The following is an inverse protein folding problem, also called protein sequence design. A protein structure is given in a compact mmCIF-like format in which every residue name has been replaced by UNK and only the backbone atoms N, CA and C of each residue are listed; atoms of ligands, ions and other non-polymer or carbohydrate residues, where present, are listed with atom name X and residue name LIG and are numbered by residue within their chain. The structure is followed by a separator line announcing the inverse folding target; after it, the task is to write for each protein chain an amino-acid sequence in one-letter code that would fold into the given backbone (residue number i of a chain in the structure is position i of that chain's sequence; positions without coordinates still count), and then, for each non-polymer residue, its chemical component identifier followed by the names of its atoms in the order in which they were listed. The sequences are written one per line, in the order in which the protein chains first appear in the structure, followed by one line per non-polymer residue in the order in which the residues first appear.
data_IF_914241876056
#
_entry.id   IF_914241876056
#
_cell.length_a   1.000
_cell.length_b   1.000
_cell.length_c   1.000
_cell.angle_alpha   90.00
_cell.angle_beta   90.00
_cell.angle_gamma   90.00
#
_symmetry.space_group_name_H-M   'P 1'
#
loop_
_entity.id
_entity.type
_entity.pdbx_description
1 polymer ?
#
# COMPACT_ATOMS: atom_id res chain seq x y z
N UNK A 1 -8.25 -42.75 17.23
CA UNK A 1 -7.29 -41.66 16.00
C UNK A 1 -6.99 -40.72 16.12
N UNK A 2 -6.09 -40.83 16.82
CA UNK A 2 -5.15 -39.59 16.42
C UNK A 2 -5.10 -38.86 14.99
N UNK A 3 -5.98 -37.57 14.75
CA UNK A 3 -5.54 -36.77 13.58
C UNK A 3 -4.24 -36.26 13.85
N UNK A 4 -3.49 -37.15 12.82
CA UNK A 4 -2.24 -36.23 12.06
C UNK A 4 -2.24 -34.76 11.89
N UNK A 5 -2.49 -33.61 12.10
CA UNK A 5 -2.32 -32.80 11.59
C UNK A 5 -1.45 -32.37 10.70
N UNK A 6 -1.41 -31.87 9.26
CA UNK A 6 -0.43 -31.69 8.43
C UNK A 6 0.44 -30.43 8.75
N UNK A 7 2.13 -31.16 8.46
CA UNK A 7 3.13 -30.38 8.73
C UNK A 7 2.77 -28.40 8.57
N UNK A 8 2.07 -28.81 7.42
CA UNK A 8 1.66 -26.94 6.80
C UNK A 8 1.17 -26.41 8.06
N UNK A 9 0.15 -27.05 8.34
CA UNK A 9 -1.69 -26.51 9.22
C UNK A 9 -0.53 -26.10 10.53
N UNK A 10 0.70 -26.90 11.20
CA UNK A 10 1.39 -27.04 12.50
C UNK A 10 2.08 -24.96 11.89
N UNK A 11 2.69 -25.19 11.24
CA UNK A 11 3.52 -24.19 10.41
C UNK A 11 2.55 -22.23 10.55
N UNK A 12 1.71 -22.81 10.09
CA UNK A 12 0.52 -21.53 9.87
C UNK A 12 -0.08 -21.03 11.37
N UNK A 13 -0.33 -22.58 11.94
CA UNK A 13 -0.80 -21.88 14.24
C UNK A 13 0.80 -20.99 14.46
N UNK A 14 2.18 -21.17 13.73
CA UNK A 14 3.06 -20.21 14.37
C UNK A 14 3.63 -19.26 13.83
N UNK A 15 2.72 -18.54 12.72
CA UNK A 15 2.69 -17.68 11.88
C UNK A 15 2.17 -16.59 12.78
N UNK A 16 3.25 -15.14 13.07
CA UNK A 16 2.12 -14.05 13.78
C UNK A 16 1.74 -13.47 12.65
N UNK A 17 0.70 -12.27 13.20
CA UNK A 17 -0.06 -11.98 12.62
C UNK A 17 0.35 -10.95 11.25
N UNK A 18 0.11 -10.28 10.29
CA UNK A 18 0.76 -8.44 9.95
C UNK A 18 -0.86 -7.77 9.93
N UNK A 19 -0.01 -6.79 10.58
CA UNK A 19 -0.20 -5.84 11.74
C UNK A 19 -0.90 -4.42 10.70
N UNK A 20 -2.15 -4.07 9.91
CA UNK A 20 -2.62 -3.35 9.38
C UNK A 20 -3.37 -2.37 10.10
N UNK A 21 -2.46 -0.87 9.40
CA UNK A 21 -2.53 0.22 10.35
C UNK A 21 -3.91 0.77 9.13
N UNK A 22 -5.18 1.38 9.47
CA UNK A 22 -6.13 2.26 8.99
C UNK A 22 -7.17 3.58 9.12
N UNK A 23 -6.56 4.39 8.46
CA UNK A 23 -6.57 5.90 8.57
C UNK A 23 -7.81 6.46 8.56
N UNK A 24 -8.94 5.83 7.67
CA UNK A 24 -10.46 6.37 7.42
C UNK A 24 -10.96 5.19 6.95
N UNK A 25 -12.33 5.14 7.01
CA UNK A 25 -13.06 3.90 7.14
C UNK A 25 -13.38 3.68 6.06
N UNK A 26 -13.21 4.17 4.62
CA UNK A 26 -13.29 3.63 3.35
C UNK A 26 -12.05 3.11 2.97
N UNK A 27 -11.15 3.11 3.73
CA UNK A 27 -9.26 3.08 2.60
C UNK A 27 -9.15 1.88 3.83
N UNK A 28 -9.88 0.58 3.84
CA UNK A 28 -9.17 -0.88 4.57
C UNK A 28 -7.94 -1.34 3.65
N UNK A 29 -8.25 -2.69 4.13
CA UNK A 29 -6.93 -3.33 3.41
C UNK A 29 -7.06 -3.82 1.89
N UNK A 30 -8.73 -3.79 1.23
CA UNK A 30 -9.23 -4.14 -0.28
C UNK A 30 -8.65 -5.53 -0.41
N UNK A 31 -7.80 -5.53 -1.37
CA UNK A 31 -7.50 -6.98 -1.76
C UNK A 31 -6.49 -7.73 -1.31
N UNK A 32 -5.73 -6.40 -0.67
CA UNK A 32 -4.28 -7.08 0.06
C UNK A 32 -5.30 -8.13 1.18
N UNK A 33 -6.08 -7.77 1.82
CA UNK A 33 -7.04 -9.54 3.10
C UNK A 33 -7.83 -10.03 2.31
N UNK A 34 -7.97 -10.26 1.17
CA UNK A 34 -8.16 -10.97 0.43
C UNK A 34 -7.35 -11.66 -0.06
N UNK A 35 -6.00 -11.75 -0.40
CA UNK A 35 -5.09 -11.97 -0.91
C UNK A 35 -4.34 -12.86 0.18
N UNK A 36 -3.88 -12.20 1.72
CA UNK A 36 -3.62 -12.38 3.02
C UNK A 36 -4.36 -14.05 3.13
N UNK A 37 -5.54 -14.16 3.12
CA UNK A 37 -6.68 -15.28 3.61
C UNK A 37 -6.48 -16.42 2.53
N UNK A 38 -6.35 -15.91 1.56
CA UNK A 38 -5.94 -17.07 0.37
C UNK A 38 -4.79 -17.83 0.39
N UNK A 39 -3.88 -17.06 1.26
CA UNK A 39 -2.28 -17.35 1.16
C UNK A 39 -2.22 -17.73 2.85
N UNK A 40 -3.36 -18.02 3.39
CA UNK A 40 -3.34 -18.73 4.95
C UNK A 40 -2.65 -17.79 5.80
N UNK A 41 -2.24 -16.35 5.21
CA UNK A 41 -1.86 -15.85 6.17
C UNK A 41 -2.14 -14.67 7.02
N UNK A 42 -1.87 -15.12 8.71
CA UNK A 42 -3.27 -13.96 9.41
C UNK A 42 -2.88 -12.89 9.68
N UNK A 43 -3.40 -12.43 9.80
CA UNK A 43 -3.44 -10.52 9.74
C UNK A 43 -4.55 -9.88 10.82
N UNK A 44 -4.11 -8.68 11.27
CA UNK A 44 -5.15 -8.05 11.97
C UNK A 44 -5.10 -6.46 11.60
N UNK A 45 -6.38 -5.76 12.22
CA UNK A 45 -6.50 -4.84 11.62
C UNK A 45 -6.41 -3.56 13.01
N UNK A 46 -5.92 -2.35 12.87
CA UNK A 46 -5.80 -1.18 13.85
C UNK A 46 -6.22 -0.33 13.52
N UNK A 47 -7.56 0.24 14.05
CA UNK A 47 -8.57 1.29 13.25
C UNK A 47 -7.88 2.65 13.95
N UNK A 48 -6.95 3.09 13.50
CA UNK A 48 -6.48 4.34 13.77
C UNK A 48 -7.49 5.55 14.00
N UNK A 49 -8.53 5.33 12.70
CA UNK A 49 -9.21 6.22 12.44
C UNK A 49 -10.65 6.44 13.80
N UNK A 50 -10.85 4.96 14.39
CA UNK A 50 -11.57 4.88 15.42
C UNK A 50 -11.31 4.77 16.95
N UNK A 51 -10.08 5.87 17.10
CA UNK A 51 -9.35 6.23 17.87
C UNK A 51 -8.53 4.59 18.70
N UNK A 52 -7.76 3.65 18.03
CA UNK A 52 -6.95 2.89 18.56
C UNK A 52 -5.58 3.12 18.50
N UNK A 53 -5.08 2.80 19.67
CA UNK A 53 -3.49 2.75 19.82
C UNK A 53 -3.13 2.23 18.81
N UNK A 54 -1.65 2.82 18.46
CA UNK A 54 -0.69 2.19 17.83
C UNK A 54 -0.01 1.19 18.58
N UNK A 55 0.25 -0.12 18.83
CA UNK A 55 0.81 -0.76 19.23
C UNK A 55 2.26 -0.70 18.83
N UNK A 56 3.24 -0.71 20.09
CA UNK A 56 4.22 0.08 20.02
C UNK A 56 5.52 -1.61 19.44
N UNK A 57 4.99 -2.82 19.52
CA UNK A 57 5.66 -4.09 19.97
C UNK A 57 5.81 -4.28 18.24
N UNK A 58 6.84 -5.36 18.02
CA UNK A 58 7.60 -5.52 16.65
C UNK A 58 7.49 -7.26 16.56
N UNK A 59 7.55 -8.08 17.78
CA UNK A 59 7.85 -9.12 18.53
C UNK A 59 6.65 -10.12 18.13
N UNK A 60 5.12 -9.33 17.92
CA UNK A 60 4.20 -10.26 18.02
C UNK A 60 3.26 -9.73 16.24
N UNK A 61 4.36 -9.54 15.34
CA UNK A 61 3.76 -9.50 14.04
C UNK A 61 5.02 -10.11 13.19
N UNK A 62 4.71 -10.39 12.16
CA UNK A 62 5.23 -10.55 11.03
C UNK A 62 5.95 -9.40 10.28
N UNK A 63 4.95 -8.75 10.02
CA UNK A 63 5.03 -7.56 9.19
C UNK A 63 4.30 -6.58 9.46
N UNK A 64 4.46 -5.16 9.01
CA UNK A 64 3.29 -3.89 9.04
C UNK A 64 2.88 -3.75 7.36
N UNK A 65 1.07 -2.95 7.75
CA UNK A 65 1.19 -2.44 6.93
C UNK A 65 0.52 -1.15 7.17
N UNK A 66 1.06 0.06 6.36
CA UNK A 66 -0.09 1.09 6.43
C UNK A 66 -0.68 1.73 5.22
N UNK A 67 -2.23 2.10 5.63
CA UNK A 67 -2.96 2.05 4.14
C UNK A 67 -3.14 3.57 4.03
N UNK A 68 -3.95 3.67 2.95
CA UNK A 68 -4.07 5.42 2.47
C UNK A 68 -5.01 6.68 3.37
N UNK A 69 -5.15 7.42 3.09
CA UNK A 69 -6.35 8.22 3.80
C UNK A 69 -6.20 9.91 3.32
N UNK A 70 -7.11 10.27 3.31
CA UNK A 70 -7.07 11.71 2.45
C UNK A 70 -6.12 12.85 3.66
N UNK A 71 -5.32 12.29 4.71
CA UNK A 71 -4.79 13.71 5.49
C UNK A 71 -2.97 13.28 4.62
N UNK A 72 -2.66 14.86 4.94
CA UNK A 72 -1.06 14.78 4.86
C UNK A 72 -0.30 14.62 6.41
N UNK A 73 1.01 13.56 5.57
CA UNK A 73 2.08 13.30 6.68
C UNK A 73 2.30 14.37 7.32
N UNK A 74 2.25 15.33 7.04
CA UNK A 74 2.58 16.88 7.55
C UNK A 74 1.41 17.59 8.73
N UNK A 75 0.31 17.00 8.37
CA UNK A 75 -0.55 17.51 9.28
C UNK A 75 -0.21 17.33 10.97
N UNK A 76 -0.76 17.86 11.71
CA UNK A 76 -0.41 17.76 13.54
C UNK A 76 -1.44 16.66 13.86
N UNK A 77 -1.38 16.02 13.59
CA UNK A 77 -2.49 14.57 14.06
C UNK A 77 -1.36 13.60 15.16
N UNK A 78 -1.81 13.14 16.01
CA UNK A 78 -0.86 12.78 17.40
C UNK A 78 -0.52 11.22 16.86
N UNK A 79 -0.98 10.50 16.05
CA UNK A 79 -0.79 8.99 15.43
C UNK A 79 0.42 9.31 14.94
N UNK A 80 0.75 9.94 13.94
CA UNK A 80 1.55 10.17 13.00
C UNK A 80 3.23 10.45 13.30
N UNK A 81 3.36 10.54 14.90
CA UNK A 81 4.94 10.53 15.11
C UNK A 81 5.24 9.18 15.66
N UNK A 82 4.12 8.58 16.57
CA UNK A 82 3.99 7.16 16.79
C UNK A 82 3.95 6.06 15.90
N UNK A 83 4.00 5.94 14.49
CA UNK A 83 3.88 5.27 13.24
C UNK A 83 5.01 5.73 12.30
N UNK A 84 5.44 7.05 12.31
CA UNK A 84 6.73 7.42 12.26
C UNK A 84 8.13 6.56 12.58
N UNK A 85 7.84 6.44 14.26
CA UNK A 85 8.80 5.79 14.72
C UNK A 85 9.08 4.13 14.93
N UNK A 86 7.27 3.67 14.87
CA UNK A 86 7.22 2.37 14.48
C UNK A 86 8.02 1.83 13.06
N UNK A 87 7.85 3.10 12.07
CA UNK A 87 7.96 2.18 10.87
C UNK A 87 9.44 2.30 10.77
N UNK A 88 10.36 3.05 11.37
CA UNK A 88 11.97 3.46 11.71
C UNK A 88 12.18 2.14 12.28
N UNK A 89 11.54 1.60 13.19
CA UNK A 89 12.61 0.41 14.10
C UNK A 89 11.53 -0.79 13.29
N UNK A 90 10.36 -0.79 12.41
CA UNK A 90 10.15 -2.11 11.74
C UNK A 90 11.72 -1.90 10.90
N UNK A 91 12.14 -1.05 10.19
CA UNK A 91 12.80 -0.97 9.20
C UNK A 91 14.43 -1.68 9.81
N UNK A 92 14.50 -1.03 11.01
CA UNK A 92 16.22 -1.31 11.12
C UNK A 92 16.14 -2.70 12.06
N UNK A 93 14.41 -3.45 12.48
CA UNK A 93 14.80 -4.80 12.58
C UNK A 93 14.58 -5.55 11.59
N UNK A 94 14.39 -5.19 9.93
CA UNK A 94 14.17 -6.22 8.86
C UNK A 94 12.73 -6.75 9.20
N UNK A 95 11.64 -5.96 9.61
CA UNK A 95 10.42 -6.41 9.71
C UNK A 95 10.13 -6.56 8.17
N UNK A 96 9.12 -6.97 7.25
CA UNK A 96 8.61 -6.38 6.51
C UNK A 96 7.73 -5.43 6.53
N UNK A 97 8.21 -4.09 5.82
CA UNK A 97 6.97 -2.91 6.18
C UNK A 97 6.59 -2.56 4.33
N UNK A 98 4.76 -2.54 4.32
CA UNK A 98 4.23 -1.91 2.62
C UNK A 98 3.43 -1.21 3.58
N UNK A 99 3.28 0.14 2.47
CA UNK A 99 2.57 1.41 2.79
C UNK A 99 1.63 1.43 1.21
N UNK A 100 0.54 1.80 1.49
CA UNK A 100 -0.41 2.24 0.26
C UNK A 100 -0.51 3.47 0.17
N UNK A 101 -0.30 4.64 -0.43
CA UNK A 101 -0.48 6.14 -0.80
C UNK A 101 -0.24 6.82 0.31
N UNK A 102 -1.11 7.45 1.45
CA UNK A 102 -0.34 7.58 2.81
C UNK A 102 0.31 6.91 3.36
N UNK A 103 0.50 5.73 3.80
CA UNK A 103 1.16 4.49 4.05
C UNK A 103 2.55 4.64 3.41
N UNK A 104 2.20 5.18 2.11
CA UNK A 104 3.73 4.98 1.10
C UNK A 104 4.30 6.43 1.53
N UNK A 105 3.53 7.53 2.00
CA UNK A 105 4.64 8.85 2.33
C UNK A 105 5.01 8.80 3.59
N UNK A 106 4.13 7.69 4.66
CA UNK A 106 4.43 7.70 6.41
C UNK A 106 5.89 6.84 5.63
N UNK A 107 5.77 6.41 5.58
CA UNK A 107 7.36 5.26 5.18
C UNK A 107 8.61 5.93 4.32
N UNK A 108 8.08 7.01 3.44
CA UNK A 108 9.09 7.94 3.04
C UNK A 108 9.48 9.00 3.91
N UNK A 109 8.78 9.46 4.98
CA UNK A 109 9.06 10.76 5.76
C UNK A 109 9.83 9.70 6.82
N UNK A 110 9.46 8.36 7.44
CA UNK A 110 10.17 7.70 8.56
C UNK A 110 11.33 7.85 8.47
N UNK A 111 11.79 7.30 6.96
CA UNK A 111 13.44 6.58 6.37
C UNK A 111 13.72 7.89 5.87
N UNK A 112 13.66 8.79 6.18
CA UNK A 112 14.00 10.51 5.98
C UNK A 112 13.93 11.37 4.54
N UNK A 113 12.72 10.69 3.63
CA UNK A 113 12.86 11.64 2.65
C UNK A 113 10.91 12.36 2.88
N UNK A 114 10.92 13.99 2.01
CA UNK A 114 10.08 14.47 2.37
C UNK A 114 9.05 14.00 1.38
N UNK A 115 7.28 14.55 1.91
CA UNK A 115 6.07 14.74 1.41
C UNK A 115 5.70 15.88 0.84
N UNK A 116 5.54 16.35 -0.37
CA UNK A 116 4.86 17.51 -0.45
C UNK A 116 3.83 17.65 -1.66
N UNK A 117 3.25 18.70 -1.93
CA UNK A 117 2.53 18.40 -3.16
C UNK A 117 2.96 17.93 -4.37
N UNK A 118 2.21 17.04 -5.60
CA UNK A 118 2.66 16.51 -6.63
C UNK A 118 2.24 17.63 -7.53
N UNK A 119 2.83 18.01 -8.45
CA UNK A 119 2.87 19.09 -9.71
C UNK A 119 1.12 18.76 -10.37
N UNK A 120 0.69 17.52 -10.56
CA UNK A 120 -0.48 17.07 -11.34
C UNK A 120 -1.33 16.29 -10.38
N UNK A 121 -2.65 16.43 -10.00
CA UNK A 121 -3.39 15.59 -8.80
C UNK A 121 -4.11 14.45 -10.00
N UNK A 122 -3.58 13.03 -9.41
CA UNK A 122 -3.61 11.94 -10.17
C UNK A 122 -4.77 11.51 -9.17
N UNK A 123 -6.40 11.26 -10.16
CA UNK A 123 -7.22 10.63 -9.60
C UNK A 123 -7.68 9.50 -10.39
N UNK A 124 -7.94 8.47 -10.34
CA UNK A 124 -8.51 7.36 -11.73
C UNK A 124 -7.37 6.44 -11.76
N UNK A 125 -7.44 5.72 -13.48
CA UNK A 125 -6.65 4.07 -13.57
C UNK A 125 -5.65 4.79 -14.51
N UNK A 126 -4.77 4.82 -14.32
CA UNK A 126 -3.42 5.56 -15.05
C UNK A 126 -2.19 4.51 -15.18
N UNK A 127 -1.64 4.60 -16.19
CA UNK A 127 -0.72 3.53 -16.39
C UNK A 127 0.39 3.84 -15.07
N UNK A 128 1.31 3.20 -14.60
CA UNK A 128 2.55 3.22 -14.34
C UNK A 128 3.63 2.37 -15.03
N UNK A 129 5.07 3.07 -14.94
CA UNK A 129 5.94 2.32 -15.96
C UNK A 129 6.94 1.66 -14.64
N UNK A 130 7.38 0.55 -14.85
CA UNK A 130 8.45 0.09 -14.49
C UNK A 130 10.32 1.19 -14.72
N UNK A 131 10.61 1.01 -13.72
CA UNK A 131 12.12 1.91 -13.50
C UNK A 131 13.04 0.56 -14.45
N UNK A 132 14.12 0.98 -14.87
CA UNK A 132 15.29 0.15 -15.34
C UNK A 132 16.11 -0.40 -13.81
N UNK A 133 16.17 -1.75 -13.64
CA UNK A 133 17.20 -2.20 -12.71
C UNK A 133 16.20 -3.00 -11.29
N UNK A 134 15.07 -2.93 -11.45
CA UNK A 134 13.78 -3.26 -10.45
C UNK A 134 13.46 -4.76 -10.77
N UNK A 135 14.39 -5.37 -11.02
CA UNK A 135 13.67 -7.32 -10.90
C UNK A 135 13.47 -7.80 -10.15
N UNK A 136 14.36 -7.56 -9.16
CA UNK A 136 14.36 -7.98 -7.84
C UNK A 136 12.95 -7.77 -7.01
N UNK A 137 12.34 -6.29 -7.67
CA UNK A 137 11.04 -6.26 -6.83
C UNK A 137 10.05 -6.54 -7.94
N UNK A 138 10.32 -6.54 -8.82
CA UNK A 138 9.05 -6.73 -10.20
C UNK A 138 9.12 -7.74 -11.34
N UNK A 139 10.01 -8.66 -10.75
CA UNK A 139 10.23 -10.03 -11.52
C UNK A 139 8.63 -10.34 -11.63
N UNK A 140 8.61 -10.53 -13.72
CA UNK A 140 7.14 -10.81 -13.49
C UNK A 140 6.29 -9.83 -14.27
N UNK A 141 6.61 -8.69 -13.97
CA UNK A 141 5.40 -7.92 -14.18
C UNK A 141 5.55 -7.32 -15.16
N UNK A 142 4.74 -6.82 -16.16
CA UNK A 142 4.64 -5.98 -17.30
C UNK A 142 5.94 -4.60 -17.37
N UNK A 143 6.01 -4.44 -18.23
CA UNK A 143 6.57 -3.45 -18.30
C UNK A 143 5.87 -1.98 -18.08
N UNK A 144 4.64 -1.78 -18.56
CA UNK A 144 3.81 -1.17 -17.95
C UNK A 144 2.18 -1.50 -17.48
N UNK A 145 1.85 -1.08 -16.62
CA UNK A 145 0.40 -1.59 -15.80
C UNK A 145 0.02 -0.55 -15.62
N UNK A 146 -1.80 -0.90 -15.42
CA UNK A 146 -2.58 0.29 -14.62
C UNK A 146 -3.32 -0.28 -13.74
N UNK A 147 -2.48 1.14 -12.60
CA UNK A 147 -2.63 1.26 -11.13
C UNK A 147 -4.17 2.29 -11.53
N UNK A 148 -4.86 1.98 -9.48
CA UNK A 148 -5.69 3.03 -9.39
C UNK A 148 -4.94 4.13 -8.26
N UNK A 149 -5.61 5.60 -9.00
CA UNK A 149 -4.43 7.10 -7.85
C UNK A 149 -5.42 7.34 -7.25
N UNK A 150 -5.20 8.02 -6.66
CA UNK A 150 -5.90 9.61 -5.82
C UNK A 150 -4.88 10.33 -5.09
N UNK A 151 -4.29 11.01 -5.66
CA UNK A 151 -3.12 11.78 -4.58
C UNK A 151 -3.34 13.01 -5.38
N UNK A 152 -2.57 14.05 -4.61
CA UNK A 152 -2.37 15.18 -4.59
C UNK A 152 -0.86 15.73 -3.99
N UNK A 153 -0.26 15.09 -3.11
CA UNK A 153 0.60 14.69 -2.84
C UNK A 153 2.10 13.67 -3.33
N UNK A 154 2.60 13.83 -2.88
CA UNK A 154 4.25 12.45 -3.33
C UNK A 154 5.33 12.76 -2.20
N UNK A 155 6.03 11.89 -2.63
CA UNK A 155 7.20 11.76 -1.59
C UNK A 155 8.62 11.98 -2.59
N UNK A 156 9.75 12.11 -1.85
CA UNK A 156 10.65 12.18 -2.38
C UNK A 156 11.46 10.71 -1.77
N UNK A 157 12.96 10.38 -2.52
CA UNK A 157 13.54 9.13 -2.06
C UNK A 157 13.99 9.00 -1.08
N UNK A 158 14.03 8.30 0.10
CA UNK A 158 14.93 8.43 0.63
C UNK A 158 16.02 7.43 0.58
N UNK A 159 17.34 7.90 1.46
CA UNK A 159 18.96 7.62 0.93
C UNK A 159 19.20 6.11 0.99
N UNK A 160 19.20 5.61 -0.75
CA UNK A 160 19.29 3.84 -0.27
C UNK A 160 18.25 3.50 -0.72
N UNK A 161 16.61 4.33 -0.96
CA UNK A 161 15.92 3.52 -1.89
C UNK A 161 16.07 3.23 -2.91
N UNK A 162 15.53 2.30 -3.60
CA UNK A 162 15.32 1.85 -5.21
C UNK A 162 14.01 2.32 -5.66
N UNK A 163 14.55 3.17 -6.30
CA UNK A 163 12.85 3.87 -7.22
C UNK A 163 12.67 2.17 -8.03
N UNK A 164 11.08 2.27 -7.89
CA UNK A 164 10.67 1.11 -8.87
C UNK A 164 9.33 1.39 -10.00
N UNK A 165 8.67 2.14 -9.55
CA UNK A 165 7.61 2.62 -10.55
C UNK A 165 7.69 4.22 -10.73
N UNK A 166 6.97 4.65 -11.99
CA UNK A 166 6.52 6.18 -11.90
C UNK A 166 5.38 5.75 -12.99
N UNK A 167 4.54 7.56 -12.91
CA UNK A 167 3.65 7.58 -13.73
C UNK A 167 3.85 8.74 -14.83
N UNK A 168 3.39 9.33 -16.07
CA UNK A 168 3.38 10.27 -16.41
C UNK A 168 3.53 11.69 -15.79
N UNK A 169 2.74 11.79 -14.50
CA UNK A 169 2.47 13.12 -13.74
C UNK A 169 3.21 12.95 -12.39
N UNK A 170 3.73 11.50 -11.82
CA UNK A 170 4.61 11.49 -10.88
C UNK A 170 5.87 10.74 -10.78
N UNK A 171 6.84 10.94 -10.53
CA UNK A 171 8.49 10.36 -10.76
C UNK A 171 8.15 9.21 -9.84
N UNK A 172 7.69 9.43 -8.56
CA UNK A 172 8.28 8.62 -7.65
C UNK A 172 6.63 7.46 -7.24
N UNK A 173 6.35 6.44 -7.67
CA UNK A 173 5.01 6.23 -8.03
C UNK A 173 4.88 4.53 -6.69
N UNK A 174 6.64 3.88 -6.55
CA UNK A 174 6.56 2.76 -5.50
C UNK A 174 8.28 3.67 -5.47
N UNK A 175 8.66 3.12 -4.11
CA UNK A 175 10.11 2.23 -3.92
C UNK A 175 10.17 1.39 -3.28
N UNK A 176 11.38 0.92 -2.94
CA UNK A 176 11.75 -0.27 -2.17
C UNK A 176 13.28 -0.32 -1.43
N UNK A 177 12.85 -0.11 0.16
CA UNK A 177 14.52 -0.38 0.71
C UNK A 177 14.48 -1.73 1.89
N UNK A 178 15.87 -2.36 1.89
CA UNK A 178 15.20 -3.52 2.21
C UNK A 178 14.05 -4.02 1.96
N UNK A 179 13.16 -4.75 3.34
CA UNK A 179 12.23 -5.62 2.84
C UNK A 179 10.99 -4.52 3.73
N UNK A 180 11.13 -3.15 2.76
CA UNK A 180 10.08 -2.22 2.93
C UNK A 180 10.06 -2.09 1.36
N UNK A 181 8.40 -2.06 1.21
CA UNK A 181 7.88 -1.52 -0.20
C UNK A 181 6.63 -0.14 -0.04
N UNK A 182 6.54 0.83 -0.57
CA UNK A 182 6.61 2.12 -0.68
C UNK A 182 5.52 2.31 -1.99
N UNK A 183 4.24 2.72 -1.60
CA UNK A 183 3.63 2.93 -3.11
C UNK A 183 2.99 4.24 -3.19
N UNK A 184 3.10 4.90 -4.00
CA UNK A 184 1.98 5.92 -3.87
C UNK A 184 0.61 5.73 -4.55
N UNK A 185 0.48 5.11 -5.51
CA UNK A 185 -0.54 4.64 -6.14
C UNK A 185 -1.19 3.22 -5.05
N UNK A 186 -2.19 2.98 -5.36
CA UNK A 186 -3.10 2.15 -4.90
C UNK A 186 -3.22 0.52 -6.07
N UNK A 187 -2.74 -0.09 -5.09
CA UNK A 187 -2.90 -1.86 -5.87
C UNK A 187 -3.85 -2.65 -4.71
N UNK A 188 -4.35 -2.20 -3.97
CA UNK A 188 -5.28 -2.98 -2.98
C UNK A 188 -7.03 -2.42 -3.11
N UNK A 189 -7.08 -2.20 -4.57
CA UNK A 189 -8.15 -1.36 -5.32
C UNK A 189 -9.33 -2.73 -5.38
N UNK A 190 -10.44 -2.77 -4.39
CA UNK A 190 -11.63 -3.10 -5.01
C UNK A 190 -12.72 -2.50 -6.06
N UNK A 191 -13.50 -3.03 -6.65
CA UNK A 191 -15.08 -2.35 -7.55
C UNK A 191 -15.57 -1.82 -6.48
N UNK A 192 -16.14 -2.54 -5.27
CA UNK A 192 -16.67 -1.99 -3.69
C UNK A 192 -16.03 -0.73 -3.72
N UNK A 193 -14.85 -0.59 -3.21
CA UNK A 193 -13.71 0.80 -2.59
C UNK A 193 -14.34 1.76 -4.05
N UNK A 194 -13.81 1.40 -5.02
CA UNK A 194 -13.72 2.28 -6.19
C UNK A 194 -15.15 3.07 -6.41
N UNK A 195 -16.38 2.61 -6.03
CA UNK A 195 -17.53 2.91 -6.33
C UNK A 195 -18.03 3.88 -5.20
N UNK A 196 -17.44 3.67 -4.08
CA UNK A 196 -17.43 3.72 -2.74
C UNK A 196 -16.90 5.55 -2.99
N UNK A 197 -15.47 5.02 -3.31
CA UNK A 197 -14.25 6.79 -3.34
C UNK A 197 -15.25 7.02 -4.14
N UNK A 198 -15.72 7.30 -5.23
CA UNK A 198 -16.12 8.15 -6.51
C UNK A 198 -17.23 8.56 -6.19
N UNK A 199 -18.03 7.95 -5.27
CA UNK A 199 -19.46 8.63 -4.48
C UNK A 199 -18.67 9.75 -3.42
N UNK A 200 -18.07 8.96 -2.43
CA UNK A 200 -17.29 10.07 -1.08
C UNK A 200 -16.58 11.30 -1.57
N UNK A 201 -15.56 11.40 -2.49
CA UNK A 201 -15.08 12.13 -2.19
C UNK A 201 -15.33 13.02 -3.95
N UNK A 202 -16.66 12.52 -4.32
CA UNK A 202 -17.20 13.66 -5.70
C UNK A 202 -16.57 14.70 -6.46
N UNK A 203 -16.60 15.93 -5.24
CA UNK A 203 -16.30 17.19 -5.47
C UNK A 203 -14.69 17.18 -6.09
N UNK A 204 -14.10 16.57 -5.56
CA UNK A 204 -12.45 16.37 -5.92
C UNK A 204 -12.26 15.83 -7.57
N UNK A 205 -13.39 14.94 -8.11
CA UNK A 205 -13.45 14.62 -9.41
C UNK A 205 -13.94 15.61 -10.35
N UNK A 206 -14.11 16.93 -9.78
CA UNK A 206 -14.45 18.29 -10.52
C UNK A 206 -13.02 19.00 -10.69
N UNK A 207 -11.66 18.54 -10.59
CA UNK A 207 -10.40 19.07 -10.45
C UNK A 207 -10.20 19.11 -11.84
N UNK A 208 -9.41 20.24 -12.79
CA UNK A 208 -9.12 20.23 -14.39
C UNK A 208 -7.96 19.87 -14.19
N UNK A 209 -7.47 19.20 -13.34
CA UNK A 209 -6.01 18.51 -13.94
C UNK A 209 -6.31 17.30 -14.98
N UNK A 210 -5.70 17.33 -15.51
CA UNK A 210 -5.23 16.52 -16.91
C UNK A 210 -5.58 14.95 -16.45
N UNK A 211 -5.35 14.68 -15.27
CA UNK A 211 -4.82 13.28 -14.93
C UNK A 211 -6.19 13.03 -13.51
N UNK A 212 -7.42 13.88 -13.66
CA UNK A 212 -8.31 13.20 -13.14
C UNK A 212 -9.36 12.68 -13.81
N UNK A 213 -9.76 11.70 -13.60
CA UNK A 213 -10.84 10.86 -14.20
C UNK A 213 -12.34 11.17 -13.89
N UNK A 214 -13.18 11.72 -14.69
CA UNK A 214 -14.92 11.69 -14.05
C UNK A 214 -15.14 10.75 -13.46
N UNK A 215 -16.52 10.35 -12.66
CA UNK A 215 -16.39 8.96 -12.13
C UNK A 215 -17.12 8.02 -13.12
N UNK A 216 -17.52 8.80 -14.43
CA UNK A 216 -18.08 7.81 -15.38
C UNK A 216 -16.73 6.79 -16.01
N UNK A 217 -15.77 7.49 -16.60
CA UNK A 217 -14.33 6.85 -16.73
C UNK A 217 -14.21 6.32 -15.63
N UNK A 218 -13.68 6.94 -14.36
CA UNK A 218 -13.41 5.64 -13.73
C UNK A 218 -14.00 4.32 -13.21
N UNK A 219 -15.53 4.33 -13.43
CA UNK A 219 -16.33 3.20 -13.20
C UNK A 219 -16.45 2.32 -14.93
N UNK A 220 -16.28 2.88 -15.59
CA UNK A 220 -15.96 2.22 -16.73
C UNK A 220 -15.35 1.21 -16.92
N UNK A 221 -15.62 -0.33 -16.93
CA UNK A 221 -15.25 -1.76 -17.29
C UNK A 221 -14.52 -1.96 -15.81
N UNK A 222 -14.93 -1.21 -14.79
CA UNK A 222 -14.42 -1.63 -13.34
C UNK A 222 -14.03 -2.72 -12.77
N UNK A 223 -14.45 -3.79 -13.15
CA UNK A 223 -14.38 -5.05 -13.06
C UNK A 223 -13.01 -5.50 -13.43
N UNK A 224 -13.05 -5.13 -14.62
CA UNK A 224 -11.70 -5.59 -15.44
C UNK A 224 -10.34 -4.76 -15.18
N UNK A 225 -10.51 -3.61 -15.09
CA UNK A 225 -9.38 -2.89 -14.60
C UNK A 225 -8.86 -3.49 -12.80
N UNK A 226 -10.14 -3.69 -12.28
CA UNK A 226 -9.50 -4.23 -11.12
C UNK A 226 -8.82 -5.58 -11.27
N UNK A 227 -9.56 -6.46 -12.01
CA UNK A 227 -8.97 -7.88 -12.47
C UNK A 227 -7.50 -7.92 -12.28
N UNK A 228 -7.15 -6.40 -13.69
CA UNK A 228 -5.79 -6.52 -14.53
C UNK A 228 -4.78 -5.78 -13.04
N UNK A 229 -5.40 -5.16 -12.36
CA UNK A 229 -4.44 -4.60 -11.11
C UNK A 229 -4.57 -6.10 -9.91
N UNK A 230 -5.56 -6.65 -10.17
CA UNK A 230 -5.26 -7.34 -8.92
C UNK A 230 -3.51 -8.28 -9.08
N UNK A 231 -3.63 -8.58 -10.71
CA UNK A 231 -2.85 -9.48 -11.37
C UNK A 231 -1.34 -9.01 -11.08
N UNK A 232 -1.61 -7.58 -11.06
CA UNK A 232 -0.16 -6.91 -10.86
C UNK A 232 -0.19 -7.24 -8.70
N UNK A 233 -1.04 -6.70 -8.09
CA UNK A 233 -0.92 -7.07 -6.69
C UNK A 233 -0.30 -8.28 -6.32
N UNK A 234 -1.04 -9.13 -6.65
CA UNK A 234 -0.31 -10.36 -6.43
C UNK A 234 1.39 -10.82 -6.24
N UNK A 235 1.93 -10.24 -7.73
CA UNK A 235 3.46 -10.22 -7.69
C UNK A 235 4.10 -9.41 -6.56
N UNK A 236 3.59 -8.38 -6.64
CA UNK A 236 4.09 -7.27 -5.42
C UNK A 236 4.28 -7.66 -3.96
N UNK A 237 2.89 -8.07 -3.91
CA UNK A 237 2.66 -9.18 -2.30
C UNK A 237 3.29 -10.12 -2.24
N UNK A 238 3.29 -11.00 -3.13
CA UNK A 238 3.93 -12.40 -3.15
C UNK A 238 5.87 -11.89 -2.95
N UNK A 239 5.98 -10.93 -3.73
CA UNK A 239 7.52 -10.58 -3.03
C UNK A 239 7.73 -9.82 -2.08
N UNK A 240 7.14 -8.91 -1.68
CA UNK A 240 6.68 -8.03 -0.82
C UNK A 240 7.30 -9.46 0.68
N UNK A 241 6.03 -10.62 0.89
CA UNK A 241 6.21 -11.44 1.72
C UNK A 241 6.86 -12.18 1.59
N UNK A 242 7.97 -12.47 0.95
CA UNK A 242 9.61 -13.50 0.85
C UNK A 242 9.77 -13.61 2.17
N UNK A 243 10.43 -12.41 2.83
CA UNK A 243 11.16 -12.25 4.08
C UNK A 243 9.78 -13.34 5.23
N UNK A 244 8.72 -13.34 4.90
CA UNK A 244 8.00 -14.17 5.84
C UNK A 244 7.72 -15.53 5.33
N UNK A 245 7.37 -15.95 4.41
CA UNK A 245 7.54 -17.31 3.89
C UNK A 245 8.21 -18.30 3.46
N UNK A 246 10.00 -17.39 3.18
CA UNK A 246 10.67 -18.32 2.55
C UNK A 246 11.03 -18.74 4.30
#
# INVERSE_FOLDING_TARGET
LTFDLCPLTLILNRMKPIRIFRHVACEGPGYLATFLDRAGIPWELVAVDAGEAIPGALSDVSGLVFMGGPMSVNDPLPWIGAELALIRRASEADVPVLGHCLGGQLIAKALGGAVGPNAVREIGWHPVERLPDTDAWLEGLPATFTAFHWHGETFSLPAGAVPLLRSAHCENQAFAIGNTLALQCHVEMTAPMVREWAALYRDELDDPSPAVQDAGEMLAAIENRVAGQQAAADRLYRRWLRPITD
#
